data_IF_601377071058
#
_entry.id   IF_601377071058
#
_cell.length_a   1.000
_cell.length_b   1.000
_cell.length_c   1.000
_cell.angle_alpha   90.00
_cell.angle_beta   90.00
_cell.angle_gamma   90.00
#
_symmetry.space_group_name_H-M   'P 1'
#
loop_
_entity.id
_entity.type
_entity.pdbx_description
1 polymer ?
#
# COMPACT_ATOMS: atom_id res chain seq x y z
N UNK A 1 -14.06 -17.89 -28.07
CA UNK A 1 -13.55 -18.23 -26.79
C UNK A 1 -14.62 -18.85 -25.65
N UNK A 2 -15.94 -18.59 -25.92
CA UNK A 2 -17.08 -18.88 -24.65
C UNK A 2 -17.28 -20.91 -24.67
N UNK A 3 -16.89 -21.75 -25.49
CA UNK A 3 -16.55 -22.87 -25.68
C UNK A 3 -15.19 -23.25 -24.53
N UNK A 4 -14.40 -22.81 -24.63
CA UNK A 4 -13.15 -22.66 -24.14
C UNK A 4 -13.45 -22.35 -22.83
N UNK A 5 -13.96 -21.30 -22.23
CA UNK A 5 -14.40 -20.79 -21.21
C UNK A 5 -15.07 -21.84 -20.16
N UNK A 6 -16.27 -22.48 -20.70
CA UNK A 6 -16.84 -23.58 -20.49
C UNK A 6 -16.54 -24.76 -20.24
N UNK A 7 -15.26 -25.28 -20.63
CA UNK A 7 -14.84 -26.21 -20.90
C UNK A 7 -13.23 -26.17 -19.44
N UNK A 8 -12.93 -24.96 -19.30
CA UNK A 8 -12.54 -24.25 -18.59
C UNK A 8 -13.14 -24.28 -17.12
N UNK A 9 -14.48 -23.76 -16.82
CA UNK A 9 -14.76 -24.02 -15.87
C UNK A 9 -15.04 -25.21 -15.23
N UNK A 10 -15.75 -26.32 -16.42
CA UNK A 10 -15.63 -27.67 -15.63
C UNK A 10 -14.51 -28.27 -15.02
N UNK A 11 -12.92 -27.83 -15.70
CA UNK A 11 -11.70 -28.45 -15.22
C UNK A 11 -11.47 -27.65 -13.22
N UNK A 12 -12.15 -26.89 -13.42
CA UNK A 12 -12.27 -25.66 -12.18
C UNK A 12 -12.92 -26.77 -11.33
N UNK A 13 -14.17 -27.11 -11.47
CA UNK A 13 -14.73 -27.88 -10.62
C UNK A 13 -14.38 -28.92 -9.86
N UNK A 14 -13.26 -29.57 -10.48
CA UNK A 14 -12.24 -30.95 -10.06
C UNK A 14 -11.07 -30.30 -8.94
N UNK A 15 -11.06 -29.69 -8.26
CA UNK A 15 -10.30 -28.72 -7.90
C UNK A 15 -11.07 -28.10 -6.00
N UNK A 16 -10.19 -28.34 -5.19
CA UNK A 16 -10.61 -27.62 -4.13
C UNK A 16 -9.62 -26.32 -3.78
N UNK A 17 -10.14 -25.02 -3.66
CA UNK A 17 -9.67 -23.74 -3.49
C UNK A 17 -9.44 -23.20 -2.08
N UNK A 18 -8.43 -22.93 -2.07
CA UNK A 18 -7.98 -22.03 -0.83
C UNK A 18 -7.64 -20.79 -0.62
N UNK A 19 -7.97 -19.94 0.47
CA UNK A 19 -7.76 -18.28 0.23
C UNK A 19 -5.82 -18.67 0.23
N UNK A 20 -5.33 -17.67 -0.84
CA UNK A 20 -3.77 -17.34 -1.03
C UNK A 20 -3.42 -16.92 0.45
N UNK A 21 -2.10 -16.92 0.40
CA UNK A 21 -1.30 -16.48 2.32
C UNK A 21 -1.43 -15.27 1.53
N UNK A 22 -1.05 -14.35 0.11
CA UNK A 22 -0.36 -13.22 -0.20
C UNK A 22 -2.25 -13.01 -0.90
N UNK A 23 -2.44 -11.42 -1.26
CA UNK A 23 -3.16 -11.01 -2.05
C UNK A 23 -2.90 -11.27 -3.56
N UNK A 24 -3.71 -12.27 -4.20
CA UNK A 24 -3.27 -12.28 -6.20
C UNK A 24 -4.99 -11.43 -6.37
N UNK A 25 -4.24 -10.42 -7.11
CA UNK A 25 -4.92 -9.28 -7.91
C UNK A 25 -5.53 -10.02 -9.23
N UNK A 26 -6.80 -10.41 -9.46
CA UNK A 26 -7.30 -10.83 -10.19
C UNK A 26 -7.41 -10.09 -11.62
N UNK A 27 -7.21 -10.51 -13.09
CA UNK A 27 -6.53 -9.54 -14.26
C UNK A 27 -8.11 -9.06 -14.59
N UNK A 28 -9.05 -9.64 -14.39
CA UNK A 28 -11.02 -9.26 -14.46
C UNK A 28 -11.41 -7.82 -13.70
N UNK A 29 -10.45 -7.29 -12.74
CA UNK A 29 -10.96 -5.99 -12.04
C UNK A 29 -9.77 -5.62 -11.35
N UNK A 30 -8.90 -6.10 -11.90
CA UNK A 30 -7.66 -5.33 -11.18
C UNK A 30 -7.27 -4.82 -9.25
N UNK A 31 -8.42 -6.27 -8.99
CA UNK A 31 -8.53 -6.84 -7.23
C UNK A 31 -8.16 -7.54 -7.10
N UNK A 32 -7.67 -7.79 -5.62
CA UNK A 32 -7.47 -9.36 -5.09
C UNK A 32 -8.75 -10.28 -4.88
N UNK A 33 -8.58 -11.11 -4.75
CA UNK A 33 -9.48 -12.37 -4.43
C UNK A 33 -10.37 -11.83 -3.03
N UNK A 34 -11.47 -11.66 -3.03
CA UNK A 34 -12.44 -11.74 -2.01
C UNK A 34 -12.33 -12.65 -1.10
N UNK A 35 -12.62 -14.01 -1.82
CA UNK A 35 -13.12 -15.26 -1.20
C UNK A 35 -12.44 -16.20 -1.70
N UNK A 36 -12.84 -17.23 -2.01
CA UNK A 36 -12.11 -18.54 -2.20
C UNK A 36 -12.70 -18.83 -3.46
N UNK A 37 -14.16 -18.73 -2.93
CA UNK A 37 -15.72 -18.70 -3.77
C UNK A 37 -15.61 -18.52 -5.09
N UNK A 38 -14.80 -17.25 -5.14
CA UNK A 38 -14.61 -16.54 -6.03
C UNK A 38 -13.47 -16.52 -7.31
N UNK A 39 -12.25 -17.46 -6.50
CA UNK A 39 -11.52 -17.67 -7.29
C UNK A 39 -11.84 -18.41 -8.82
N UNK A 40 -12.14 -19.40 -8.51
CA UNK A 40 -12.65 -20.22 -10.36
C UNK A 40 -13.95 -19.53 -10.89
N UNK A 41 -14.78 -18.47 -10.24
CA UNK A 41 -15.49 -17.97 -10.95
C UNK A 41 -14.78 -16.40 -11.74
N UNK A 42 -13.61 -15.63 -10.96
CA UNK A 42 -12.99 -14.68 -11.86
C UNK A 42 -11.38 -15.27 -13.02
N UNK A 43 -11.30 -16.90 -12.58
CA UNK A 43 -10.55 -17.46 -13.60
C UNK A 43 -10.90 -17.98 -15.09
N UNK A 44 -12.47 -18.44 -14.90
CA UNK A 44 -13.46 -18.39 -15.92
C UNK A 44 -13.51 -17.14 -16.76
N UNK A 45 -14.08 -15.86 -15.66
CA UNK A 45 -14.13 -14.71 -16.60
C UNK A 45 -13.06 -14.54 -17.41
N UNK A 46 -11.73 -14.60 -16.95
CA UNK A 46 -10.44 -14.05 -17.62
C UNK A 46 -10.23 -14.77 -19.38
N UNK A 47 -10.66 -15.73 -19.13
CA UNK A 47 -10.96 -16.40 -20.74
C UNK A 47 -11.77 -15.44 -21.23
N UNK A 48 -13.11 -14.51 -21.34
CA UNK A 48 -13.54 -14.11 -22.57
C UNK A 48 -13.89 -12.27 -21.87
N UNK A 49 -13.17 -11.85 -21.16
CA UNK A 49 -12.62 -10.46 -20.46
C UNK A 49 -11.50 -9.66 -20.87
N UNK A 50 -10.99 -8.74 -21.18
CA UNK A 50 -9.85 -8.22 -21.38
C UNK A 50 -9.13 -8.35 -20.04
N UNK A 51 -8.07 -8.18 -20.07
CA UNK A 51 -6.83 -7.82 -18.64
C UNK A 51 -6.93 -6.56 -18.50
N UNK A 52 -7.37 -6.25 -16.87
CA UNK A 52 -7.84 -4.45 -16.97
C UNK A 52 -6.49 -4.48 -16.31
N UNK A 53 -5.22 -3.80 -16.78
CA UNK A 53 -3.92 -3.96 -16.61
C UNK A 53 -3.43 -2.78 -15.59
N UNK A 54 -4.52 -1.66 -16.33
CA UNK A 54 -4.32 -0.35 -15.66
C UNK A 54 -4.87 -0.25 -14.21
N UNK A 55 -6.29 -0.97 -13.92
CA UNK A 55 -6.35 -1.01 -12.80
C UNK A 55 -5.91 -1.96 -11.76
N UNK A 56 -4.99 -3.11 -11.88
CA UNK A 56 -4.13 -3.61 -11.37
C UNK A 56 -2.53 -2.62 -11.10
N UNK A 57 -2.66 -1.84 -11.74
CA UNK A 57 -1.75 -0.71 -11.56
C UNK A 57 -1.65 0.14 -10.92
N UNK A 58 -3.41 0.88 -10.69
CA UNK A 58 -3.39 1.92 -9.68
C UNK A 58 -3.73 1.15 -8.52
N UNK A 59 -4.72 0.06 -7.81
CA UNK A 59 -4.76 -0.86 -7.27
C UNK A 59 -3.04 -1.03 -6.67
N UNK A 60 -1.94 -1.08 -7.15
CA UNK A 60 -0.95 -0.96 -6.74
C UNK A 60 -0.42 0.41 -6.06
N UNK A 61 -0.81 1.04 -7.10
CA UNK A 61 -0.04 2.47 -6.00
C UNK A 61 -0.53 2.86 -4.93
N UNK A 62 -2.23 3.05 -5.11
CA UNK A 62 -2.96 3.11 -3.89
C UNK A 62 -2.30 2.57 -2.76
N UNK A 63 -2.12 0.95 -2.83
CA UNK A 63 -1.67 0.24 -1.55
C UNK A 63 -0.21 0.96 -1.16
N UNK A 64 0.56 1.56 -2.39
CA UNK A 64 2.14 1.73 -1.50
C UNK A 64 2.68 0.71 -2.23
N UNK A 65 3.12 0.17 -3.13
CA UNK A 65 3.68 -0.71 -3.52
C UNK A 65 4.89 0.20 -4.79
N UNK A 66 5.92 0.05 -4.19
CA UNK A 66 6.96 0.87 -4.69
C UNK A 66 8.17 -0.25 -5.19
N UNK A 67 8.04 -1.23 -5.13
CA UNK A 67 8.93 -2.94 -5.78
C UNK A 67 8.16 -3.42 -6.39
N UNK A 68 8.73 -3.88 -7.55
CA UNK A 68 7.90 -5.86 -8.20
C UNK A 68 9.37 -6.42 -8.43
N UNK A 69 8.79 -7.97 -8.76
CA UNK A 69 9.91 -8.57 -9.36
C UNK A 69 8.88 -9.20 -10.32
N UNK A 70 9.07 -9.16 -11.57
CA UNK A 70 9.13 -9.97 -12.76
C UNK A 70 9.52 -11.24 -12.60
N UNK A 71 8.64 -12.41 -12.57
CA UNK A 71 8.80 -13.65 -12.66
C UNK A 71 8.98 -14.15 -14.02
N UNK A 72 9.91 -14.32 -14.86
CA UNK A 72 9.28 -14.88 -16.40
C UNK A 72 10.06 -13.94 -17.15
N UNK A 73 10.09 -14.62 -18.88
CA UNK A 73 11.11 -14.32 -19.56
C UNK A 73 10.82 -12.93 -20.36
N UNK A 74 12.08 -12.41 -21.22
CA UNK A 74 11.08 -11.40 -22.07
C UNK A 74 11.64 -9.76 -21.22
N UNK A 75 11.03 -9.57 -19.75
CA UNK A 75 11.03 -8.50 -19.39
C UNK A 75 9.95 -7.91 -19.31
N UNK A 76 8.81 -8.31 -20.30
CA UNK A 76 7.95 -7.47 -20.62
C UNK A 76 6.66 -6.75 -19.64
N UNK A 77 6.29 -7.67 -18.44
CA UNK A 77 5.77 -6.65 -17.60
C UNK A 77 6.53 -6.02 -17.04
N UNK A 78 8.00 -5.77 -16.77
CA UNK A 78 9.30 -4.63 -16.66
C UNK A 78 8.74 -3.48 -17.41
N UNK A 79 8.87 -3.61 -18.55
CA UNK A 79 8.24 -2.55 -19.49
C UNK A 79 6.81 -2.01 -19.41
N UNK A 80 6.04 -2.62 -19.14
CA UNK A 80 4.57 -2.28 -19.19
C UNK A 80 4.29 -1.21 -17.94
N UNK A 81 4.84 -2.05 -17.10
CA UNK A 81 5.04 -1.44 -15.60
C UNK A 81 5.67 -0.15 -15.49
N UNK A 82 6.98 0.17 -15.86
CA UNK A 82 8.15 1.16 -16.17
C UNK A 82 6.79 2.27 -16.79
N UNK A 83 6.01 1.87 -17.83
CA UNK A 83 5.52 2.64 -18.76
C UNK A 83 4.45 3.25 -18.10
N UNK A 84 3.26 2.57 -17.16
CA UNK A 84 2.46 2.43 -16.27
C UNK A 84 3.16 3.34 -15.14
N UNK A 85 4.15 3.30 -14.25
CA UNK A 85 4.11 4.26 -13.00
C UNK A 85 5.75 4.06 -13.37
N UNK A 86 6.62 5.43 -13.02
CA UNK A 86 7.85 5.72 -12.41
C UNK A 86 7.94 5.40 -11.15
N UNK A 87 6.75 5.28 -10.74
CA UNK A 87 7.15 5.00 -8.94
C UNK A 87 6.95 3.34 -8.66
N UNK A 88 7.21 2.69 -9.46
CA UNK A 88 7.06 1.41 -8.90
C UNK A 88 8.69 1.00 -9.65
N UNK A 89 9.58 0.49 -8.84
CA UNK A 89 10.92 -0.06 -9.19
C UNK A 89 10.95 -1.63 -9.67
N UNK A 90 11.17 -2.14 -11.01
CA UNK A 90 10.68 -3.27 -11.37
C UNK A 90 12.24 -4.21 -11.45
N UNK A 91 12.24 -4.98 -11.23
CA UNK A 91 13.52 -6.36 -11.25
C UNK A 91 12.71 -7.32 -11.95
N UNK A 92 13.45 -7.85 -12.67
CA UNK A 92 13.10 -8.93 -13.59
C UNK A 92 14.56 -9.96 -12.99
N UNK A 93 13.70 -11.68 -13.33
CA UNK A 93 14.57 -12.60 -13.47
C UNK A 93 14.85 -13.14 -14.23
N UNK A 94 14.98 -13.10 -16.23
CA UNK A 94 15.00 -12.96 -17.38
C UNK A 94 16.61 -13.99 -17.22
N UNK A 95 17.84 -13.01 -16.42
CA UNK A 95 19.03 -13.57 -17.03
C UNK A 95 19.44 -13.61 -15.46
N UNK A 96 21.05 -14.20 -15.40
CA UNK A 96 21.67 -14.37 -14.40
C UNK A 96 22.02 -13.05 -14.16
N UNK A 97 22.58 -12.12 -14.34
CA UNK A 97 22.56 -10.90 -14.21
C UNK A 97 21.63 -10.51 -13.25
N UNK A 98 20.14 -10.72 -13.84
CA UNK A 98 19.22 -10.08 -13.16
C UNK A 98 18.78 -10.37 -11.73
N UNK A 99 19.14 -12.30 -11.34
CA UNK A 99 19.42 -12.48 -10.42
C UNK A 99 20.54 -12.07 -9.17
N UNK A 100 21.34 -11.57 -9.98
CA UNK A 100 22.38 -11.09 -9.22
C UNK A 100 21.91 -9.94 -8.75
N UNK A 101 21.68 -8.92 -9.12
CA UNK A 101 21.09 -7.78 -8.74
C UNK A 101 19.43 -8.11 -7.97
N UNK A 102 18.96 -9.29 -8.11
CA UNK A 102 18.13 -9.51 -6.68
C UNK A 102 19.02 -9.97 -5.39
N UNK A 103 19.45 -10.94 -5.74
CA UNK A 103 20.56 -11.11 -4.49
C UNK A 103 21.36 -10.18 -3.58
N UNK A 104 21.70 -8.97 -4.54
CA UNK A 104 22.32 -7.91 -3.90
C UNK A 104 21.21 -7.10 -2.98
N UNK A 105 20.04 -7.14 -2.76
CA UNK A 105 18.83 -6.17 -2.68
C UNK A 105 18.83 -6.81 -0.96
N UNK A 106 18.51 -5.52 -0.17
CA UNK A 106 18.42 -5.43 0.98
C UNK A 106 16.94 -5.66 1.43
N UNK A 107 16.51 -6.18 2.02
CA UNK A 107 14.96 -6.61 2.46
C UNK A 107 14.51 -5.26 3.49
N UNK A 108 15.61 -4.39 4.40
CA UNK A 108 15.12 -3.45 4.65
C UNK A 108 15.18 -1.91 3.92
N UNK A 109 15.56 -2.07 2.45
CA UNK A 109 15.30 -1.26 1.44
C UNK A 109 13.80 -1.09 1.27
N UNK A 110 12.69 -2.05 1.31
CA UNK A 110 11.33 -2.39 1.20
C UNK A 110 10.47 -1.98 2.31
N UNK A 111 11.15 -1.58 3.77
CA UNK A 111 10.20 -1.50 5.00
C UNK A 111 9.45 -0.33 4.15
N UNK A 112 8.07 0.06 4.36
CA UNK A 112 7.22 1.29 3.89
C UNK A 112 8.19 2.25 4.57
N UNK A 113 8.80 3.18 4.01
CA UNK A 113 9.42 4.58 4.76
C UNK A 113 8.41 5.81 4.98
N UNK A 114 7.13 5.55 4.29
CA UNK A 114 6.13 6.85 4.21
C UNK A 114 5.87 7.21 5.97
N UNK A 115 5.74 8.37 6.13
CA UNK A 115 5.44 8.22 7.26
C UNK A 115 4.30 8.11 7.78
N UNK A 116 3.99 7.74 8.98
CA UNK A 116 2.33 6.73 9.82
C UNK A 116 1.99 8.41 9.56
N UNK A 117 0.60 7.95 10.03
CA UNK A 117 -0.34 9.35 10.63
C UNK A 117 0.45 10.28 11.78
N UNK A 118 0.92 9.88 12.64
CA UNK A 118 1.42 10.80 13.69
C UNK A 118 2.64 11.30 13.57
N UNK A 119 3.28 10.91 12.44
CA UNK A 119 4.50 11.07 11.96
C UNK A 119 4.02 12.49 11.01
N UNK A 120 2.90 12.07 10.27
CA UNK A 120 2.53 13.72 9.38
C UNK A 120 2.20 14.61 10.27
N UNK A 121 0.82 14.21 11.17
CA UNK A 121 0.62 15.05 12.32
C UNK A 121 1.60 16.34 13.02
N UNK A 122 2.83 15.36 13.64
CA UNK A 122 3.91 16.47 13.56
C UNK A 122 4.55 17.25 13.18
N UNK A 123 4.87 16.58 11.92
CA UNK A 123 5.29 17.30 10.89
C UNK A 123 4.12 18.98 10.36
N UNK A 124 2.84 18.25 10.04
CA UNK A 124 2.29 19.64 10.27
C UNK A 124 2.00 20.60 11.35
N UNK A 125 2.06 20.17 12.65
CA UNK A 125 1.84 20.49 13.68
C UNK A 125 2.86 21.89 13.74
N UNK A 126 4.24 21.33 13.18
CA UNK A 126 5.69 22.14 13.54
C UNK A 126 5.68 23.04 12.12
N UNK A 127 5.33 22.73 11.09
CA UNK A 127 5.30 23.25 9.58
C UNK A 127 4.32 24.14 9.49
N UNK A 128 3.45 24.07 9.99
CA UNK A 128 2.31 24.98 10.15
C UNK A 128 2.64 26.68 10.77
N UNK A 129 2.80 28.01 10.28
CA UNK A 129 2.67 29.23 11.17
C UNK A 129 1.68 28.68 11.48
N UNK A 130 1.69 29.44 13.20
CA UNK A 130 0.71 29.73 14.08
C UNK A 130 1.26 31.39 14.40
N UNK A 131 0.21 32.21 14.23
CA UNK A 131 0.27 33.92 14.13
C UNK A 131 -0.48 34.41 15.47
N UNK A 132 -0.80 33.46 16.74
CA UNK A 132 -1.39 34.11 18.07
C UNK A 132 -0.05 34.32 18.97
N UNK A 133 -0.58 35.73 19.51
CA UNK A 133 0.34 35.81 20.44
C UNK A 133 0.01 35.99 21.44
N UNK A 134 -0.87 35.39 21.85
CA UNK A 134 -1.29 35.42 23.49
C UNK A 134 -0.65 34.22 23.93
N UNK A 135 0.06 34.44 24.65
CA UNK A 135 0.74 33.28 25.80
C UNK A 135 0.16 32.34 25.61
N UNK A 136 -0.83 32.54 26.94
CA UNK A 136 -1.72 31.79 27.58
C UNK A 136 -2.31 30.98 26.60
N UNK A 137 -3.04 31.50 25.53
CA UNK A 137 -3.78 30.43 24.68
C UNK A 137 -2.65 29.46 23.52
N UNK A 138 -1.73 30.05 23.27
CA UNK A 138 -0.52 29.37 22.77
C UNK A 138 0.01 28.30 23.25
N UNK A 139 -0.23 28.54 24.72
CA UNK A 139 0.86 27.43 25.61
C UNK A 139 -0.36 26.06 25.25
N UNK A 140 -1.87 26.28 26.15
CA UNK A 140 -2.98 25.27 25.86
C UNK A 140 -3.44 24.89 24.89
N UNK A 141 -3.51 25.67 23.54
CA UNK A 141 -3.50 24.98 22.23
C UNK A 141 -2.90 24.68 21.21
N UNK A 142 -1.35 25.31 21.80
CA UNK A 142 -0.49 24.78 20.61
C UNK A 142 0.51 24.01 21.43
N UNK A 143 1.05 24.55 22.49
CA UNK A 143 2.40 23.80 22.79
C UNK A 143 1.91 22.26 23.76
N UNK A 144 0.89 22.45 24.51
CA UNK A 144 0.23 21.17 25.34
C UNK A 144 0.07 20.02 24.58
N UNK A 145 -1.19 20.46 23.69
CA UNK A 145 -1.20 19.22 22.30
C UNK A 145 -0.06 19.08 21.81
N UNK A 146 0.65 19.51 21.12
CA UNK A 146 1.94 19.26 20.57
C UNK A 146 2.61 18.11 21.48
N UNK A 147 2.51 18.22 22.72
CA UNK A 147 3.85 17.78 23.28
C UNK A 147 3.07 16.44 23.59
N UNK A 148 1.55 16.41 23.82
CA UNK A 148 1.26 14.75 23.94
C UNK A 148 1.53 14.36 22.80
N UNK A 149 0.71 15.08 21.30
CA UNK A 149 1.29 14.15 20.16
C UNK A 149 2.40 13.91 19.88
N UNK A 150 3.80 14.27 21.02
CA UNK A 150 4.92 14.20 20.35
C UNK A 150 5.43 12.88 21.82
N UNK A 151 4.44 12.75 22.88
CA UNK A 151 4.95 11.42 23.93
C UNK A 151 4.07 10.60 23.20
N UNK A 152 3.14 10.99 22.46
CA UNK A 152 2.03 9.37 21.84
C UNK A 152 3.29 8.84 21.00
N UNK A 153 3.39 9.55 20.20
CA UNK A 153 4.44 8.72 18.83
C UNK A 153 6.54 8.45 19.72
N UNK A 154 6.82 9.04 20.05
CA UNK A 154 7.91 8.36 20.76
C UNK A 154 7.24 7.23 21.29
N UNK A 155 6.53 6.88 22.18
CA UNK A 155 5.94 5.50 22.53
C UNK A 155 5.41 4.51 22.28
N UNK A 156 4.61 4.56 20.91
CA UNK A 156 4.79 3.93 19.67
C UNK A 156 6.24 3.44 18.88
N UNK A 157 6.77 4.34 18.79
CA UNK A 157 8.17 4.33 18.26
C UNK A 157 9.18 3.52 19.04
N UNK A 158 9.29 3.57 20.06
CA UNK A 158 10.26 2.65 21.54
C UNK A 158 9.21 1.08 21.31
N UNK A 159 8.02 1.03 21.79
CA UNK A 159 7.39 -0.10 21.23
C UNK A 159 7.49 -0.73 20.03
N UNK A 160 7.71 -0.17 19.11
CA UNK A 160 7.86 -0.56 17.43
C UNK A 160 6.43 -0.64 17.09
N UNK A 161 5.35 0.04 17.31
CA UNK A 161 3.47 -0.39 17.45
C UNK A 161 3.53 0.58 15.98
N UNK A 162 2.58 -0.03 15.00
CA UNK A 162 1.61 0.70 14.68
C UNK A 162 0.62 1.63 15.49
N UNK A 163 0.21 2.65 14.93
CA UNK A 163 -1.05 3.78 15.53
C UNK A 163 -2.21 2.89 15.86
N UNK A 164 -2.85 2.38 16.29
CA UNK A 164 -4.29 2.48 16.19
C UNK A 164 -5.71 3.17 15.92
N UNK A 165 -6.58 2.78 15.40
CA UNK A 165 -7.70 3.80 15.49
C UNK A 165 -7.72 4.78 16.46
N UNK A 166 -7.84 4.00 17.98
CA UNK A 166 -7.85 5.13 18.55
C UNK A 166 -6.68 6.61 18.74
N UNK A 167 -5.54 6.09 18.84
CA UNK A 167 -4.27 6.92 18.90
C UNK A 167 -4.46 8.02 17.61
N UNK A 168 -4.72 7.47 16.18
CA UNK A 168 -5.40 8.10 15.08
C UNK A 168 -6.24 9.47 15.49
N UNK A 169 -7.47 8.72 15.96
CA UNK A 169 -8.75 9.96 16.30
C UNK A 169 -7.93 10.55 17.46
N UNK A 170 -6.71 10.48 18.50
CA UNK A 170 -6.74 11.48 19.44
C UNK A 170 -5.61 12.61 18.89
N UNK A 171 -5.13 11.95 17.92
CA UNK A 171 -3.75 12.84 17.31
C UNK A 171 -4.67 14.04 16.14
N UNK A 172 -6.35 12.98 16.28
CA UNK A 172 -6.17 14.15 14.99
C UNK A 172 -6.77 15.48 15.74
N UNK A 173 -7.79 14.95 16.82
CA UNK A 173 -8.33 16.13 17.78
C UNK A 173 -7.04 16.55 18.06
N UNK A 174 -5.73 16.59 18.40
CA UNK A 174 -4.79 17.06 19.10
C UNK A 174 -4.09 18.38 18.47
N UNK A 175 -4.20 17.76 16.58
CA UNK A 175 -3.73 18.43 15.63
C UNK A 175 -4.74 19.25 15.13
N UNK A 176 -5.91 19.08 15.11
CA UNK A 176 -7.13 20.45 15.00
C UNK A 176 -7.31 21.46 16.00
N UNK A 177 -6.56 20.88 17.59
CA UNK A 177 -7.03 22.04 18.50
C UNK A 177 -5.77 22.82 18.00
N UNK A 178 -4.33 22.72 17.55
CA UNK A 178 -3.33 23.28 17.36
C UNK A 178 -3.74 24.29 16.21
N UNK A 179 -4.61 23.64 15.39
CA UNK A 179 -4.68 24.61 13.79
C UNK A 179 -5.88 25.38 14.14
N UNK A 180 -6.92 25.10 15.11
CA UNK A 180 -8.24 26.66 15.76
C UNK A 180 -7.46 27.52 16.44
N UNK A 181 -5.96 27.15 17.23
CA UNK A 181 -5.37 28.41 18.23
C UNK A 181 -4.62 29.11 16.88
N UNK A 182 -5.31 29.70 16.54
CA UNK A 182 -4.40 30.99 15.63
C UNK A 182 -3.98 32.08 16.50
#
# INVERSE_FOLDING_TARGET
MEPCAKAFAAELTKYRFHMPEWPVIANVNGLPYKDKESIPLLLKKQMTHPIQWQATMEYMKQHGIDAAIEMGPKKVLKNLMKKASRHIIVYSTNTREDLEELYELDPEDFVDKRPNFLERCLAMAVCTPNQNFNDEEFQAGVIEPYRKLKEMYYRLADEKKEPEAHHIKEAAALLRKIFNTK
#
